data_IF_510103975940
#
_entry.id   IF_510103975940
#
_cell.length_a   1.000
_cell.length_b   1.000
_cell.length_c   1.000
_cell.angle_alpha   90.00
_cell.angle_beta   90.00
_cell.angle_gamma   90.00
#
_symmetry.space_group_name_H-M   'P 1'
#
loop_
_entity.id
_entity.type
_entity.pdbx_description
1 polymer ?
#
# COMPACT_ATOMS: atom_id res chain seq x y z
N UNK A 1 -36.98 13.04 -3.37
CA UNK A 1 -37.26 11.38 -2.98
C UNK A 1 -36.20 11.42 -2.10
N UNK A 2 -35.84 11.14 -0.84
CA UNK A 2 -34.45 11.01 -0.40
C UNK A 2 -34.05 9.13 -0.58
N UNK A 3 -33.19 8.87 -1.18
CA UNK A 3 -33.10 7.59 -1.20
C UNK A 3 -32.36 7.32 0.00
N UNK A 4 -32.89 5.60 0.49
CA UNK A 4 -32.76 4.84 1.78
C UNK A 4 -31.53 4.39 1.55
N UNK A 5 -30.01 4.72 1.80
CA UNK A 5 -29.17 3.85 2.09
C UNK A 5 -28.96 4.07 3.89
N UNK A 6 -29.87 2.72 4.07
CA UNK A 6 -29.27 2.72 5.42
C UNK A 6 -28.15 1.68 5.89
N UNK A 7 -27.24 2.37 6.47
CA UNK A 7 -26.46 1.57 7.10
C UNK A 7 -26.77 1.69 8.37
N UNK A 8 -26.73 0.70 8.90
CA UNK A 8 -27.37 0.07 10.45
C UNK A 8 -26.08 -0.08 10.87
N UNK A 9 -25.71 1.66 11.60
CA UNK A 9 -24.81 1.47 12.81
C UNK A 9 -24.77 0.82 13.89
N UNK A 10 -24.03 0.21 14.12
CA UNK A 10 -24.39 -1.02 15.45
C UNK A 10 -24.18 -0.24 16.41
N UNK A 11 -25.46 0.19 17.39
CA UNK A 11 -25.75 0.97 18.45
C UNK A 11 -24.73 0.33 19.55
N UNK A 12 -23.76 1.75 19.53
CA UNK A 12 -22.79 1.66 20.74
C UNK A 12 -24.04 2.07 22.06
N UNK A 13 -24.55 1.03 22.66
CA UNK A 13 -24.75 1.05 23.76
C UNK A 13 -23.68 1.16 24.92
N UNK A 14 -23.35 2.50 25.82
CA UNK A 14 -22.02 2.35 26.83
C UNK A 14 -23.42 1.68 27.79
N UNK A 15 -22.69 0.61 27.98
CA UNK A 15 -22.46 -0.39 29.15
C UNK A 15 -21.60 -0.15 30.01
N UNK A 16 -20.82 0.07 30.91
CA UNK A 16 -20.12 -0.37 31.56
C UNK A 16 -20.02 -1.86 32.44
N UNK A 17 -18.83 -2.17 32.26
CA UNK A 17 -18.61 -3.43 33.24
C UNK A 17 -18.81 -4.33 32.22
N UNK A 18 -17.58 -5.16 31.29
CA UNK A 18 -18.25 -6.16 30.57
C UNK A 18 -17.14 -6.80 30.12
N UNK A 19 -16.52 -7.78 30.31
CA UNK A 19 -14.84 -8.77 29.89
C UNK A 19 -15.40 -8.81 28.08
N UNK A 20 -14.46 -8.55 27.61
CA UNK A 20 -13.79 -8.78 26.29
C UNK A 20 -13.59 -10.03 26.34
N UNK A 21 -14.35 -10.90 25.30
CA UNK A 21 -14.02 -11.80 24.42
C UNK A 21 -13.08 -11.67 23.74
N UNK A 22 -11.84 -12.15 23.44
CA UNK A 22 -10.88 -12.05 22.80
C UNK A 22 -10.84 -13.37 21.25
N UNK A 23 -11.31 -13.00 20.80
CA UNK A 23 -11.58 -14.41 19.39
C UNK A 23 -12.29 -13.92 18.21
N UNK A 24 -11.93 -13.96 16.83
CA UNK A 24 -13.17 -13.48 16.02
C UNK A 24 -14.16 -14.81 15.71
N UNK A 25 -15.34 -14.92 15.79
CA UNK A 25 -16.09 -16.05 15.31
C UNK A 25 -15.67 -16.09 13.77
N UNK A 26 -16.11 -17.21 13.49
CA UNK A 26 -15.91 -17.79 11.76
C UNK A 26 -17.46 -17.64 11.45
N UNK A 27 -18.12 -17.37 10.38
CA UNK A 27 -19.38 -17.85 9.74
C UNK A 27 -20.12 -18.86 9.85
N UNK A 28 -19.36 -20.08 10.29
CA UNK A 28 -20.07 -21.50 10.54
C UNK A 28 -19.50 -22.46 11.71
N UNK A 29 -20.07 -23.01 12.47
CA UNK A 29 -19.66 -23.59 13.83
C UNK A 29 -19.84 -23.44 14.75
N UNK A 30 -20.76 -24.13 15.82
CA UNK A 30 -20.73 -23.58 17.08
C UNK A 30 -20.00 -24.55 18.00
N UNK A 31 -19.54 -23.65 19.06
CA UNK A 31 -18.48 -23.48 20.05
C UNK A 31 -18.00 -25.02 21.06
N UNK A 32 -17.45 -25.37 20.77
CA UNK A 32 -16.95 -27.02 21.56
C UNK A 32 -15.38 -26.59 22.45
N UNK A 33 -15.69 -26.15 22.99
CA UNK A 33 -14.78 -26.05 24.40
C UNK A 33 -15.13 -25.86 25.83
N UNK A 34 -14.65 -26.75 26.91
CA UNK A 34 -14.84 -26.51 28.06
C UNK A 34 -13.75 -25.06 28.60
N UNK A 35 -14.67 -24.37 29.51
CA UNK A 35 -13.34 -23.22 29.75
C UNK A 35 -12.43 -23.76 31.13
N UNK A 36 -11.34 -23.21 30.71
CA UNK A 36 -10.39 -23.94 31.36
C UNK A 36 -9.95 -22.67 32.48
N UNK A 37 -9.75 -23.26 33.92
CA UNK A 37 -9.43 -22.78 35.47
C UNK A 37 -8.65 -21.61 35.31
N UNK A 38 -8.88 -20.86 36.37
CA UNK A 38 -7.91 -19.72 36.55
C UNK A 38 -6.80 -20.30 37.55
N UNK A 39 -5.65 -20.22 37.45
CA UNK A 39 -4.24 -20.58 38.04
C UNK A 39 -4.29 -18.84 38.84
N UNK A 40 -5.02 -19.35 40.32
CA UNK A 40 -4.37 -17.92 41.23
C UNK A 40 -2.90 -18.23 41.24
N UNK A 41 -2.06 -17.14 41.58
CA UNK A 41 -0.93 -16.82 41.09
C UNK A 41 -1.26 -15.83 42.38
N UNK A 42 -0.26 -16.08 43.37
CA UNK A 42 -0.17 -15.58 44.84
C UNK A 42 1.06 -14.97 44.43
N UNK A 43 1.19 -13.46 45.19
CA UNK A 43 2.18 -12.49 45.25
C UNK A 43 2.13 -11.15 44.17
N UNK A 44 1.33 -10.52 44.29
CA UNK A 44 1.52 -9.58 42.42
C UNK A 44 1.91 -8.29 43.17
N UNK A 45 1.67 -8.03 44.71
CA UNK A 45 2.53 -6.51 45.13
C UNK A 45 4.31 -6.36 45.06
N UNK A 46 4.70 -7.63 45.54
CA UNK A 46 6.17 -7.55 46.24
C UNK A 46 7.05 -7.25 44.56
N UNK A 47 6.36 -8.16 43.53
CA UNK A 47 7.14 -8.18 42.03
C UNK A 47 6.40 -6.93 41.34
N UNK A 48 5.39 -6.33 41.48
CA UNK A 48 5.04 -5.02 40.97
C UNK A 48 6.15 -3.77 41.78
N UNK A 49 6.28 -4.35 42.75
CA UNK A 49 7.36 -3.14 43.59
C UNK A 49 8.43 -3.42 42.99
N UNK A 50 9.08 -4.55 43.10
CA UNK A 50 10.52 -4.79 42.52
C UNK A 50 10.78 -4.02 41.31
N UNK A 51 9.50 -4.12 39.49
CA UNK A 51 9.40 -4.12 38.49
C UNK A 51 9.73 -2.40 38.61
N UNK A 52 8.81 -1.88 39.31
CA UNK A 52 8.56 -0.56 39.50
C UNK A 52 10.14 0.00 39.75
N UNK A 53 10.58 -0.55 40.85
CA UNK A 53 12.04 0.13 41.00
C UNK A 53 12.90 0.42 40.09
N UNK A 54 13.04 -1.22 39.48
CA UNK A 54 13.80 -1.31 38.72
C UNK A 54 13.82 0.07 37.05
N UNK A 55 12.68 -0.03 37.23
CA UNK A 55 12.24 0.95 35.74
C UNK A 55 12.35 2.53 36.04
N UNK A 56 11.96 2.96 37.24
CA UNK A 56 12.39 4.44 37.92
C UNK A 56 14.42 4.52 37.51
N UNK A 57 15.13 3.06 38.70
CA UNK A 57 16.00 3.14 38.25
C UNK A 57 16.95 3.09 36.85
N UNK A 58 16.17 2.46 36.15
CA UNK A 58 16.84 2.77 34.26
C UNK A 58 16.38 3.81 34.13
N UNK A 59 15.55 4.71 34.50
CA UNK A 59 14.94 5.72 33.65
C UNK A 59 15.82 7.49 34.53
N UNK A 60 15.85 7.34 35.60
CA UNK A 60 17.09 8.12 36.49
C UNK A 60 18.42 7.48 35.44
N UNK A 61 18.88 6.20 35.76
CA UNK A 61 20.06 5.95 34.51
C UNK A 61 20.30 6.76 33.36
N UNK A 62 18.87 6.54 32.75
CA UNK A 62 19.19 7.19 31.25
C UNK A 62 19.21 8.01 30.79
N UNK A 63 18.71 9.28 31.87
CA UNK A 63 18.59 11.06 32.07
C UNK A 63 19.81 11.34 32.40
N UNK A 64 20.60 10.66 32.96
CA UNK A 64 22.07 10.96 33.98
C UNK A 64 22.85 11.23 32.45
N UNK A 65 22.37 9.95 31.67
CA UNK A 65 23.26 9.82 30.82
C UNK A 65 23.07 10.39 29.91
N UNK A 66 21.81 11.09 29.21
CA UNK A 66 21.71 12.49 28.01
C UNK A 66 21.89 13.27 28.89
N UNK A 67 22.39 13.95 29.93
CA UNK A 67 22.66 15.14 30.83
C UNK A 67 24.48 14.96 30.39
N UNK A 68 24.69 13.93 30.92
CA UNK A 68 26.61 13.97 30.75
C UNK A 68 26.95 14.01 29.13
N UNK A 69 26.04 13.48 28.44
CA UNK A 69 26.35 13.53 26.76
C UNK A 69 26.07 14.79 26.23
N UNK A 70 25.01 15.39 26.26
CA UNK A 70 24.27 16.27 25.53
C UNK A 70 25.53 17.75 25.69
N UNK A 71 26.58 18.45 26.65
CA UNK A 71 27.27 19.16 26.91
C UNK A 71 28.34 18.58 26.06
N UNK A 72 28.86 17.49 25.67
CA UNK A 72 29.80 17.07 24.58
C UNK A 72 29.80 17.30 23.41
N UNK A 73 28.26 17.10 22.91
CA UNK A 73 27.70 16.91 21.68
C UNK A 73 27.60 18.46 21.26
N UNK A 74 27.03 19.46 22.00
CA UNK A 74 26.92 20.99 21.60
C UNK A 74 27.91 21.81 21.65
N UNK A 75 29.38 20.97 22.01
CA UNK A 75 30.67 21.98 21.43
C UNK A 75 31.04 21.71 20.12
N UNK A 76 30.72 20.45 19.59
CA UNK A 76 30.97 19.92 18.36
C UNK A 76 30.40 20.59 17.25
N UNK A 77 28.88 21.23 17.57
CA UNK A 77 28.07 21.65 16.45
C UNK A 77 27.85 23.33 16.10
N UNK A 78 29.06 24.20 17.16
CA UNK A 78 28.75 25.25 16.43
C UNK A 78 30.16 25.81 16.35
N UNK A 79 30.85 25.05 15.30
CA UNK A 79 31.41 25.88 14.56
C UNK A 79 31.59 26.01 12.79
N UNK A 80 30.14 25.64 12.55
CA UNK A 80 29.63 25.84 11.23
C UNK A 80 28.20 26.32 10.42
N UNK A 81 27.51 27.19 10.74
CA UNK A 81 26.76 28.03 10.30
C UNK A 81 26.91 29.05 9.79
N UNK A 82 27.51 29.30 8.59
CA UNK A 82 27.74 30.99 7.88
C UNK A 82 26.12 31.09 8.01
N UNK A 83 25.34 32.41 8.29
CA UNK A 83 24.25 32.78 7.90
C UNK A 83 23.75 32.73 6.60
N UNK A 84 22.16 32.36 6.17
CA UNK A 84 21.23 32.40 5.72
C UNK A 84 21.34 33.82 5.36
N UNK A 85 21.43 34.25 4.69
CA UNK A 85 20.64 35.67 3.99
C UNK A 85 21.49 36.48 3.10
N UNK A 86 21.77 35.60 1.86
CA UNK A 86 22.04 36.74 0.56
C UNK A 86 21.74 35.87 -0.47
N UNK A 87 21.61 36.64 -1.58
CA UNK A 87 21.10 36.22 -2.88
C UNK A 87 19.93 35.51 -3.89
N UNK A 88 18.96 36.25 -3.45
CA UNK A 88 18.27 37.02 -4.58
C UNK A 88 18.98 37.62 -5.03
N UNK A 89 20.08 37.52 -6.60
CA UNK A 89 20.49 38.33 -7.53
C UNK A 89 19.51 37.45 -8.76
N UNK A 90 18.72 38.04 -9.32
CA UNK A 90 18.65 37.61 -10.46
C UNK A 90 19.48 38.21 -11.57
N UNK A 91 20.16 37.19 -11.92
CA UNK A 91 21.22 37.22 -13.67
C UNK A 91 20.84 36.09 -14.51
N UNK A 92 19.59 37.41 -15.50
CA UNK A 92 19.37 36.68 -16.45
C UNK A 92 20.67 37.04 -17.73
N UNK A 93 20.80 35.93 -18.08
CA UNK A 93 21.84 35.38 -19.11
C UNK A 93 21.90 34.27 -20.14
N UNK A 94 21.28 34.70 -21.03
CA UNK A 94 21.11 33.49 -22.28
C UNK A 94 22.31 32.76 -22.71
N UNK A 95 22.45 31.50 -22.70
CA UNK A 95 23.73 30.54 -23.17
C UNK A 95 23.00 29.47 -23.38
N UNK A 96 23.31 29.09 -25.00
CA UNK A 96 22.23 28.22 -25.80
C UNK A 96 23.36 27.12 -25.25
N UNK A 97 23.45 25.74 -24.54
CA UNK A 97 24.46 24.80 -24.51
C UNK A 97 23.57 23.65 -25.11
N UNK A 98 24.30 22.48 -26.24
CA UNK A 98 23.07 21.37 -26.62
C UNK A 98 22.65 20.73 -25.58
N UNK A 99 21.55 20.11 -25.85
CA UNK A 99 20.75 19.14 -25.24
C UNK A 99 21.39 18.40 -24.83
N UNK A 100 22.09 17.66 -23.61
CA UNK A 100 22.53 16.20 -23.45
C UNK A 100 21.69 15.69 -22.81
N UNK A 101 20.35 14.88 -23.50
CA UNK A 101 19.32 13.83 -22.65
C UNK A 101 18.98 14.09 -21.63
N UNK A 102 17.56 15.46 -20.84
CA UNK A 102 16.84 14.70 -20.28
C UNK A 102 15.96 13.11 -20.46
N UNK A 103 15.81 12.63 -19.74
CA UNK A 103 15.13 11.04 -19.95
C UNK A 103 13.37 11.56 -20.58
N UNK A 104 12.95 10.65 -21.67
CA UNK A 104 11.97 11.60 -22.22
C UNK A 104 10.94 11.14 -21.32
N UNK A 105 10.09 12.25 -21.06
CA UNK A 105 8.36 11.37 -20.59
C UNK A 105 8.33 10.40 -20.72
N UNK A 106 7.35 9.80 -19.86
CA UNK A 106 6.71 8.25 -20.12
C UNK A 106 5.57 8.59 -20.93
N UNK A 107 5.30 7.51 -21.95
CA UNK A 107 4.40 7.34 -23.12
C UNK A 107 3.00 7.64 -22.65
N UNK A 108 2.48 8.42 -23.33
CA UNK A 108 1.07 8.87 -23.49
C UNK A 108 -0.11 8.13 -24.15
N UNK A 109 0.12 7.10 -25.13
CA UNK A 109 -0.50 6.74 -25.84
C UNK A 109 -1.74 5.69 -25.14
N UNK A 110 -2.70 5.59 -25.79
CA UNK A 110 -3.53 5.60 -25.32
C UNK A 110 -4.49 4.14 -26.51
N UNK A 111 -4.58 3.22 -25.47
CA UNK A 111 -5.35 1.73 -26.14
C UNK A 111 -6.83 1.91 -25.89
N UNK A 112 -6.97 0.73 -27.32
CA UNK A 112 -8.63 0.29 -27.16
C UNK A 112 -8.59 -1.24 -26.41
N UNK A 113 -8.87 -2.00 -25.74
CA UNK A 113 -9.01 -2.94 -24.62
C UNK A 113 -10.17 -3.99 -23.91
N UNK A 114 -10.53 -5.05 -24.46
CA UNK A 114 -11.61 -5.62 -23.92
C UNK A 114 -11.10 -6.56 -22.20
N UNK A 115 -11.55 -6.19 -22.09
CA UNK A 115 -11.29 -7.14 -20.21
C UNK A 115 -11.69 -8.61 -20.85
N UNK A 116 -10.63 -9.53 -20.37
CA UNK A 116 -10.84 -10.82 -20.42
C UNK A 116 -10.41 -11.32 -19.36
N UNK A 117 -11.18 -12.96 -18.34
CA UNK A 117 -10.55 -13.23 -17.80
C UNK A 117 -9.11 -14.29 -18.16
N UNK A 118 -7.59 -13.96 -17.38
CA UNK A 118 -6.56 -14.61 -17.45
C UNK A 118 -6.90 -15.27 -16.43
N UNK A 119 -6.62 -16.94 -16.76
CA UNK A 119 -6.39 -17.39 -15.69
C UNK A 119 -5.29 -17.42 -14.71
N UNK A 120 -4.19 -17.62 -15.73
CA UNK A 120 -2.60 -17.22 -14.95
C UNK A 120 -2.78 -16.46 -13.59
N UNK A 121 -3.61 -15.42 -13.63
CA UNK A 121 -3.37 -14.37 -12.71
C UNK A 121 -4.35 -14.80 -11.20
N UNK A 122 -5.28 -15.62 -11.46
CA UNK A 122 -5.88 -16.59 -10.77
C UNK A 122 -5.50 -17.47 -9.98
N UNK A 123 -4.60 -17.93 -10.74
CA UNK A 123 -4.00 -19.32 -10.19
C UNK A 123 -2.40 -19.39 -9.07
N UNK A 124 -2.83 -20.31 -7.62
CA UNK A 124 -1.91 -20.41 -7.04
C UNK A 124 -0.44 -20.89 -7.38
N UNK A 125 0.44 -20.81 -6.90
CA UNK A 125 1.40 -21.59 -7.07
C UNK A 125 2.19 -21.13 -7.79
N UNK A 126 3.55 -21.59 -8.72
CA UNK A 126 4.41 -21.08 -9.28
C UNK A 126 4.23 -20.64 -10.98
N UNK A 127 2.78 -21.23 -11.13
CA UNK A 127 2.27 -20.68 -12.70
C UNK A 127 1.93 -19.44 -12.80
N UNK A 128 1.20 -19.52 -11.27
CA UNK A 128 0.73 -17.58 -11.56
C UNK A 128 1.93 -16.85 -10.61
N UNK A 129 2.56 -17.31 -9.86
CA UNK A 129 3.81 -16.07 -9.38
C UNK A 129 4.36 -15.97 -10.61
N UNK A 130 4.86 -16.59 -11.94
CA UNK A 130 5.20 -16.43 -13.17
C UNK A 130 4.71 -16.03 -13.95
N UNK A 131 3.48 -15.51 -13.83
CA UNK A 131 2.79 -14.38 -14.81
C UNK A 131 2.09 -13.23 -14.36
N UNK A 132 1.83 -13.37 -12.60
CA UNK A 132 2.69 -12.09 -11.97
C UNK A 132 3.75 -11.12 -12.03
N UNK A 133 4.71 -12.10 -11.94
CA UNK A 133 6.54 -11.07 -11.98
C UNK A 133 6.44 -11.03 -13.10
N UNK A 134 6.34 -11.99 -15.12
CA UNK A 134 6.12 -11.26 -15.92
C UNK A 134 5.68 -10.13 -16.34
N UNK A 135 4.97 -9.47 -15.44
CA UNK A 135 4.46 -8.21 -15.52
C UNK A 135 5.45 -7.05 -15.75
N UNK A 136 6.01 -7.65 -14.34
CA UNK A 136 6.87 -6.53 -13.81
C UNK A 136 8.11 -5.72 -15.08
N UNK A 137 8.81 -4.70 -15.25
CA UNK A 137 9.68 -4.47 -16.04
C UNK A 137 11.38 -5.16 -15.59
N UNK A 138 11.73 -5.38 -16.43
CA UNK A 138 13.45 -5.82 -16.17
C UNK A 138 14.14 -4.86 -14.97
N UNK A 139 14.74 -4.72 -14.49
CA UNK A 139 15.20 -3.71 -13.96
C UNK A 139 14.31 -4.13 -12.05
N UNK A 140 14.52 -3.01 -11.54
CA UNK A 140 13.82 -2.45 -10.22
C UNK A 140 12.84 -1.10 -9.92
N UNK A 141 12.17 -1.40 -11.48
CA UNK A 141 11.14 -0.69 -12.26
C UNK A 141 10.95 1.02 -11.48
N UNK A 142 12.20 1.27 -11.34
CA UNK A 142 12.42 2.81 -11.60
C UNK A 142 12.75 3.54 -12.36
N UNK A 143 12.62 4.51 -12.20
CA UNK A 143 13.31 5.61 -13.52
C UNK A 143 14.32 6.88 -13.06
N UNK A 144 15.76 7.08 -13.64
CA UNK A 144 16.39 8.35 -13.04
C UNK A 144 15.49 9.68 -14.50
N UNK A 145 14.94 10.38 -13.76
CA UNK A 145 14.84 11.47 -14.42
C UNK A 145 15.43 12.80 -13.94
N UNK A 146 15.62 14.16 -14.48
CA UNK A 146 16.34 15.36 -13.85
C UNK A 146 15.19 15.70 -13.29
N UNK A 147 15.36 16.48 -12.09
CA UNK A 147 13.84 17.37 -11.51
C UNK A 147 14.21 18.91 -12.00
N UNK A 148 13.25 18.90 -12.70
CA UNK A 148 12.89 20.63 -13.26
C UNK A 148 13.32 21.63 -11.80
N UNK A 149 13.33 21.25 -10.72
CA UNK A 149 13.13 22.54 -9.71
C UNK A 149 15.00 22.19 -9.11
N UNK A 150 15.60 20.65 -8.90
CA UNK A 150 16.86 20.81 -8.73
C UNK A 150 17.69 20.30 -10.13
N UNK A 151 17.82 21.79 -10.90
CA UNK A 151 19.01 22.38 -12.04
C UNK A 151 20.00 21.05 -12.26
N UNK A 152 20.07 20.59 -11.69
CA UNK A 152 21.42 20.13 -11.86
C UNK A 152 21.80 18.02 -11.66
N UNK A 153 20.41 17.42 -10.53
CA UNK A 153 20.73 16.30 -10.06
C UNK A 153 19.30 15.41 -10.77
N UNK A 154 20.14 14.27 -11.15
CA UNK A 154 19.17 13.00 -11.32
C UNK A 154 18.66 12.08 -10.46
N UNK A 155 16.80 12.24 -10.07
CA UNK A 155 16.30 11.63 -9.22
C UNK A 155 16.05 10.49 -9.55
N UNK A 156 15.54 9.37 -8.70
CA UNK A 156 14.99 8.63 -8.70
C UNK A 156 13.40 8.40 -8.37
N UNK A 157 12.85 7.83 -9.39
CA UNK A 157 11.57 8.03 -9.33
C UNK A 157 10.95 6.60 -9.28
N UNK A 158 9.95 6.50 -8.54
CA UNK A 158 8.65 5.28 -8.92
C UNK A 158 7.69 5.78 -9.64
N UNK A 159 7.49 4.80 -10.75
CA UNK A 159 6.61 4.54 -11.46
C UNK A 159 5.17 4.19 -11.09
N UNK A 160 4.57 4.97 -10.93
CA UNK A 160 3.32 4.90 -10.53
C UNK A 160 2.46 3.36 -10.63
N UNK A 161 2.32 3.11 -12.00
CA UNK A 161 1.62 1.81 -12.24
C UNK A 161 2.91 0.73 -12.05
N UNK A 162 3.81 0.76 -11.74
CA UNK A 162 5.06 -0.54 -10.81
C UNK A 162 4.53 -0.49 -9.94
N UNK A 163 4.35 0.60 -9.03
CA UNK A 163 3.73 0.62 -7.88
C UNK A 163 2.38 0.06 -7.50
N UNK A 164 1.83 0.30 -8.27
CA UNK A 164 0.38 -0.23 -8.18
C UNK A 164 0.41 -1.65 -8.42
N UNK A 165 1.08 -2.51 -9.33
CA UNK A 165 1.10 -3.88 -9.40
C UNK A 165 2.21 -4.38 -8.37
N UNK A 166 3.02 -3.77 -7.92
CA UNK A 166 3.65 -4.45 -6.68
C UNK A 166 2.48 -4.77 -5.41
N UNK A 167 1.71 -3.51 -5.28
CA UNK A 167 0.85 -3.36 -4.51
C UNK A 167 -0.44 -4.85 -4.64
N UNK A 168 -0.51 -4.79 -5.60
CA UNK A 168 -1.55 -5.70 -6.44
C UNK A 168 -1.15 -7.40 -6.12
N UNK A 169 0.48 -7.40 -6.10
CA UNK A 169 1.22 -8.62 -5.68
C UNK A 169 1.07 -8.91 -4.45
N UNK A 170 1.98 -7.63 -3.45
CA UNK A 170 1.36 -8.23 -2.24
C UNK A 170 -0.21 -8.56 -1.50
N UNK A 171 -0.85 -7.86 -1.88
CA UNK A 171 -2.42 -8.03 -1.41
C UNK A 171 -2.29 -9.82 -2.12
N UNK A 172 -2.40 -10.15 -3.74
CA UNK A 172 -2.22 -11.62 -3.74
C UNK A 172 -1.74 -12.52 -2.69
N UNK A 173 -0.10 -12.10 -2.56
CA UNK A 173 0.61 -12.60 -0.85
C UNK A 173 -0.11 -12.93 0.16
N UNK A 174 -1.16 -11.94 0.43
CA UNK A 174 -1.68 -12.31 1.30
C UNK A 174 -2.80 -12.82 1.69
N UNK A 175 -3.52 -12.74 0.02
CA UNK A 175 -4.55 -13.82 0.59
C UNK A 175 -4.78 -15.11 -0.08
N UNK A 176 -2.68 -15.90 -0.40
CA UNK A 176 -2.70 -16.94 -0.60
C UNK A 176 -2.01 -17.38 1.06
N UNK A 177 -1.31 -16.42 1.69
CA UNK A 177 -0.87 -16.99 3.19
C UNK A 177 -2.07 -16.92 3.95
N UNK A 178 -3.23 -16.58 3.30
CA UNK A 178 -4.58 -16.52 4.67
C UNK A 178 -4.92 -18.01 3.92
N UNK A 179 -5.03 -18.38 3.10
CA UNK A 179 -6.02 -19.68 2.30
C UNK A 179 -4.74 -20.53 2.93
N UNK A 180 -3.94 -20.36 3.57
CA UNK A 180 -3.24 -21.44 3.79
C UNK A 180 -2.71 -21.43 5.57
N UNK A 181 -3.65 -20.81 6.56
CA UNK A 181 -4.03 -20.61 7.48
C UNK A 181 -2.73 -19.63 8.24
N UNK A 182 -1.89 -19.08 7.22
CA UNK A 182 -0.89 -18.19 7.66
C UNK A 182 -1.27 -17.07 8.12
N UNK A 183 -0.81 -16.18 9.18
CA UNK A 183 -1.23 -14.87 9.33
C UNK A 183 -0.43 -13.84 8.87
N UNK A 184 -1.08 -12.82 8.55
CA UNK A 184 0.07 -11.95 7.79
C UNK A 184 0.56 -10.72 9.12
N UNK A 185 1.89 -10.73 9.54
CA UNK A 185 2.37 -10.03 10.64
C UNK A 185 2.42 -8.87 10.82
N UNK A 186 2.05 -7.78 11.57
CA UNK A 186 1.66 -6.64 11.73
C UNK A 186 2.03 -5.57 11.04
N UNK A 187 3.34 -5.92 10.49
CA UNK A 187 3.82 -4.89 9.04
C UNK A 187 3.73 -5.44 7.42
N UNK A 188 2.91 -6.58 7.58
CA UNK A 188 2.08 -6.91 6.19
C UNK A 188 0.91 -6.30 6.42
N UNK A 189 0.16 -6.07 7.42
CA UNK A 189 -1.21 -5.76 7.61
C UNK A 189 -1.21 -3.81 7.62
N UNK A 190 -0.05 -3.24 7.89
CA UNK A 190 0.34 -2.17 7.60
C UNK A 190 0.24 -1.51 6.10
N UNK A 191 1.51 -2.45 5.68
CA UNK A 191 1.44 -2.23 3.75
C UNK A 191 0.44 -2.84 3.15
N UNK A 192 -0.22 -3.44 3.73
CA UNK A 192 -1.84 -3.99 2.92
C UNK A 192 -2.74 -3.12 3.07
N UNK A 193 -3.07 -1.92 4.04
CA UNK A 193 -3.90 -1.18 3.47
C UNK A 193 -3.42 0.68 3.41
N UNK A 194 -1.71 0.39 3.36
CA UNK A 194 -0.92 1.33 2.65
C UNK A 194 -1.47 1.10 0.89
N UNK A 195 -1.26 0.03 0.77
CA UNK A 195 -1.51 -0.88 -0.67
C UNK A 195 -3.00 -0.56 -1.28
N UNK A 196 -3.99 -1.21 -0.60
CA UNK A 196 -5.39 -0.54 -0.56
C UNK A 196 -5.38 0.58 -0.83
N UNK A 197 -5.03 1.85 -0.11
CA UNK A 197 -5.43 3.16 -0.38
C UNK A 197 -5.03 3.51 -1.76
N UNK A 198 -3.53 3.03 -2.03
CA UNK A 198 -2.77 3.40 -3.03
C UNK A 198 -3.18 2.84 -4.57
N UNK A 199 -3.79 1.83 -4.39
CA UNK A 199 -5.00 1.15 -5.98
C UNK A 199 -5.91 1.84 -6.29
N UNK A 200 -6.60 2.33 -4.51
CA UNK A 200 -8.16 2.75 -4.72
C UNK A 200 -7.89 4.17 -5.44
N UNK A 201 -6.79 4.80 -5.40
CA UNK A 201 -6.32 6.51 -6.04
C UNK A 201 -5.96 6.36 -7.12
N UNK A 202 -5.23 5.30 -7.17
CA UNK A 202 -5.06 5.06 -8.87
C UNK A 202 -6.48 4.67 -9.41
N UNK A 203 -7.18 3.55 -9.40
CA UNK A 203 -8.33 3.47 -9.96
C UNK A 203 -9.33 5.06 -10.08
N UNK A 204 -9.45 5.41 -9.28
CA UNK A 204 -10.32 7.00 -9.05
C UNK A 204 -9.00 7.78 -10.05
N UNK A 205 -7.86 7.88 -10.26
CA UNK A 205 -7.00 8.52 -10.90
C UNK A 205 -7.18 8.00 -12.62
N UNK A 206 -7.68 6.65 -12.53
CA UNK A 206 -8.01 6.08 -14.05
C UNK A 206 -9.20 6.28 -14.60
N UNK A 207 -10.32 6.61 -13.54
CA UNK A 207 -11.70 6.54 -13.57
C UNK A 207 -12.54 6.12 -14.78
N UNK A 208 -12.13 5.15 -15.22
CA UNK A 208 -13.10 4.72 -16.51
C UNK A 208 -14.49 4.63 -16.29
N UNK A 209 -14.98 4.55 -17.23
CA UNK A 209 -16.66 5.33 -17.22
C UNK A 209 -17.31 4.21 -18.28
N UNK A 210 -16.24 3.05 -18.87
CA UNK A 210 -16.93 1.95 -19.33
C UNK A 210 -18.06 1.34 -18.59
N UNK A 211 -18.83 0.74 -19.01
CA UNK A 211 -20.49 0.22 -18.20
C UNK A 211 -20.56 -1.33 -18.59
N UNK A 212 -20.17 -1.74 -17.34
CA UNK A 212 -19.92 -3.04 -17.12
C UNK A 212 -21.03 -4.04 -17.23
N UNK A 213 -21.36 -4.87 -17.61
CA UNK A 213 -22.74 -5.76 -17.86
C UNK A 213 -22.69 -6.57 -16.40
N UNK A 214 -23.88 -6.18 -15.81
CA UNK A 214 -24.31 -7.10 -14.58
C UNK A 214 -25.27 -8.11 -14.92
N UNK A 215 -24.65 -9.38 -14.41
CA UNK A 215 -25.87 -10.68 -14.72
C UNK A 215 -26.61 -10.48 -14.08
N UNK A 216 -27.35 -9.92 -12.89
CA UNK A 216 -28.45 -9.68 -11.91
C UNK A 216 -29.19 -8.88 -12.97
N UNK A 217 -30.67 -10.18 -12.59
CA UNK A 217 -32.06 -9.59 -13.16
C UNK A 217 -32.51 -8.11 -11.99
N UNK A 218 -33.16 -7.24 -12.88
CA UNK A 218 -33.21 -6.31 -11.81
C UNK A 218 -34.53 -6.85 -11.05
N UNK A 219 -34.04 -6.30 -9.43
CA UNK A 219 -34.82 -6.27 -8.45
C UNK A 219 -34.54 -7.49 -7.37
N UNK A 220 -32.91 -8.10 -7.47
CA UNK A 220 -32.45 -8.40 -6.76
C UNK A 220 -31.03 -8.07 -6.05
N UNK A 221 -31.28 -8.18 -4.64
CA UNK A 221 -29.94 -7.59 -4.08
C UNK A 221 -28.70 -8.51 -4.12
N UNK A 222 -27.32 -7.91 -4.55
CA UNK A 222 -26.28 -8.29 -4.37
C UNK A 222 -25.74 -9.02 -3.46
N UNK A 223 -25.34 -10.01 -3.07
CA UNK A 223 -24.67 -11.17 -2.48
C UNK A 223 -23.46 -10.80 -2.65
N UNK A 224 -22.71 -9.71 -2.07
CA UNK A 224 -20.63 -9.91 -2.29
C UNK A 224 -20.31 -11.27 -2.75
N UNK A 225 -19.84 -12.03 -3.60
CA UNK A 225 -19.30 -13.00 -3.81
C UNK A 225 -20.27 -14.00 -4.94
N UNK A 226 -19.64 -13.87 -5.75
CA UNK A 226 -19.36 -15.36 -6.84
C UNK A 226 -20.87 -15.11 -8.12
N UNK A 227 -20.66 -13.83 -8.46
CA UNK A 227 -21.15 -13.81 -9.76
C UNK A 227 -20.49 -13.36 -11.08
N UNK A 228 -20.19 -14.71 -11.74
CA UNK A 228 -19.04 -14.67 -12.98
C UNK A 228 -19.26 -13.68 -13.72
N UNK A 229 -18.52 -12.53 -13.21
CA UNK A 229 -18.30 -11.45 -14.53
C UNK A 229 -17.33 -12.16 -16.25
N UNK A 230 -17.29 -13.60 -16.00
CA UNK A 230 -16.35 -14.24 -17.20
C UNK A 230 -17.04 -14.05 -18.56
N UNK A 231 -16.69 -13.51 -19.19
CA UNK A 231 -17.26 -12.67 -20.85
C UNK A 231 -16.92 -13.78 -21.56
N UNK A 232 -17.38 -15.30 -21.34
CA UNK A 232 -17.71 -16.61 -21.49
C UNK A 232 -18.85 -16.39 -22.70
N UNK A 233 -19.60 -15.52 -22.05
CA UNK A 233 -21.03 -15.54 -23.50
C UNK A 233 -20.90 -13.61 -23.97
N UNK A 234 -20.34 -13.11 -23.26
CA UNK A 234 -20.70 -12.16 -23.90
C UNK A 234 -20.30 -12.40 -25.87
N UNK A 235 -21.31 -11.98 -26.95
CA UNK A 235 -21.19 -11.83 -28.15
C UNK A 235 -20.50 -11.29 -28.67
N UNK A 236 -19.13 -11.31 -29.50
CA UNK A 236 -18.11 -10.66 -29.54
C UNK A 236 -18.34 -9.27 -30.30
N UNK A 237 -19.30 -9.23 -30.88
CA UNK A 237 -20.04 -8.03 -31.23
C UNK A 237 -20.43 -6.61 -30.28
N UNK A 238 -20.69 -6.69 -28.80
CA UNK A 238 -20.67 -6.49 -27.48
C UNK A 238 -19.62 -6.31 -26.74
N UNK A 239 -18.47 -6.73 -26.45
CA UNK A 239 -17.42 -6.70 -26.19
C UNK A 239 -17.48 -5.00 -25.79
N UNK A 240 -17.13 -4.55 -24.34
CA UNK A 240 -16.89 -3.10 -23.87
C UNK A 240 -15.54 -2.84 -24.09
N UNK A 241 -15.40 -1.80 -24.54
CA UNK A 241 -14.21 -1.59 -25.20
C UNK A 241 -13.76 -0.30 -24.19
N UNK A 242 -12.52 -0.63 -22.88
CA UNK A 242 -12.28 0.29 -21.97
C UNK A 242 -11.02 1.02 -22.51
N UNK A 243 -10.85 2.45 -22.39
CA UNK A 243 -10.07 3.17 -23.21
C UNK A 243 -8.57 2.59 -21.82
N UNK A 244 -7.63 2.89 -22.18
CA UNK A 244 -6.48 2.26 -21.14
C UNK A 244 -5.19 2.90 -21.93
N UNK A 245 -4.40 3.66 -21.04
CA UNK A 245 -2.81 3.68 -21.15
C UNK A 245 -2.49 2.38 -21.48
N UNK A 246 -1.44 2.84 -22.93
CA UNK A 246 -0.66 1.37 -23.37
C UNK A 246 0.35 0.96 -22.33
N UNK A 247 0.09 -0.34 -21.75
CA UNK A 247 1.12 -0.82 -20.67
C UNK A 247 2.24 -1.34 -21.10
N UNK A 248 1.95 -1.57 -22.37
CA UNK A 248 3.53 -2.19 -22.96
C UNK A 248 4.39 -1.43 -23.56
N UNK A 249 4.13 -0.42 -24.13
CA UNK A 249 4.90 0.89 -23.99
C UNK A 249 5.49 1.91 -22.86
N UNK A 250 4.51 1.67 -21.73
CA UNK A 250 5.09 2.29 -20.37
C UNK A 250 5.89 1.28 -20.09
N UNK A 251 5.91 0.11 -19.85
CA UNK A 251 6.94 -1.34 -19.97
C UNK A 251 8.44 -1.04 -20.45
N UNK A 252 7.65 -0.77 -21.58
CA UNK A 252 9.64 -0.64 -22.44
C UNK A 252 9.82 0.78 -22.04
N UNK A 253 9.64 1.94 -21.94
CA UNK A 253 9.91 2.76 -21.43
C UNK A 253 10.65 2.54 -20.27
N UNK A 254 10.13 2.11 -19.41
CA UNK A 254 10.72 1.81 -17.61
C UNK A 254 12.21 1.25 -18.10
N UNK A 255 11.54 0.17 -19.33
CA UNK A 255 13.11 -1.05 -19.28
C UNK A 255 13.97 0.03 -20.01
N UNK A 256 13.67 0.82 -20.70
CA UNK A 256 15.08 1.54 -21.68
C UNK A 256 15.58 2.46 -20.82
N UNK A 257 14.73 3.09 -19.68
CA UNK A 257 15.18 4.37 -18.77
C UNK A 257 15.49 4.03 -17.68
N UNK A 258 15.59 2.60 -17.05
CA UNK A 258 15.21 2.54 -15.84
C UNK A 258 16.79 2.47 -14.96
N UNK A 259 16.81 2.22 -13.77
CA UNK A 259 18.06 1.74 -12.62
C UNK A 259 18.14 0.28 -13.15
N UNK A 260 19.36 -0.23 -13.28
CA UNK A 260 19.88 -1.50 -13.47
C UNK A 260 20.56 -1.67 -12.17
#
# INVERSE_FOLDING_TARGET
MPSSLRFHSPVHRSEKDAVVPRTPKSPRGAYTGDPVPVVKQSHPHLRRAITLAFLLGTLAAAVLLFFALVPHYRLGLERQIPALSSFYRTTRSGGTRPNQHATPPPPTEVIQSVFTDHPAFQMQGAKGDRAWLNMFPKGDGRVRMRDPEMKMEMQIYDVAVIKQLDCLALLRHILIDYSHEHHPLAREKSRAFHCLDHVRQAVLCAADTTLEPTSEPPGQSQHYGNAGTSGENVNAGAAQLHTCKNWTAVKRWVEENGTH
#
